data_IF_078384475059
#
_entry.id   IF_078384475059
#
_cell.length_a   1.000
_cell.length_b   1.000
_cell.length_c   1.000
_cell.angle_alpha   90.00
_cell.angle_beta   90.00
_cell.angle_gamma   90.00
#
_symmetry.space_group_name_H-M   'P 1'
#
loop_
_entity.id
_entity.type
_entity.pdbx_description
1 polymer ?
#
# COMPACT_ATOMS: atom_id res chain seq x y z
N UNK A 1 32.45 16.96 25.14
CA UNK A 1 31.71 17.62 24.12
C UNK A 1 31.54 16.55 23.04
N UNK A 2 32.70 15.81 22.05
CA UNK A 2 32.52 14.72 21.34
C UNK A 2 31.82 13.41 21.68
N UNK A 3 31.60 13.24 23.12
CA UNK A 3 31.23 12.17 23.65
C UNK A 3 29.58 12.21 23.61
N UNK A 4 29.02 13.14 24.09
CA UNK A 4 28.04 13.51 23.89
C UNK A 4 27.19 13.77 22.87
N UNK A 5 28.04 14.20 22.11
CA UNK A 5 27.62 14.23 20.45
C UNK A 5 27.15 12.68 19.94
N UNK A 6 27.55 12.02 20.02
CA UNK A 6 28.29 10.82 19.56
C UNK A 6 27.32 9.76 20.05
N UNK A 7 27.02 9.67 21.30
CA UNK A 7 25.06 9.27 21.76
C UNK A 7 24.28 9.90 21.55
N UNK A 8 24.53 10.75 21.02
CA UNK A 8 23.15 11.70 20.29
C UNK A 8 22.93 11.19 19.08
N UNK A 9 23.90 11.27 17.91
CA UNK A 9 24.32 10.41 16.97
C UNK A 9 23.45 8.77 16.87
N UNK A 10 23.46 8.22 17.60
CA UNK A 10 23.46 6.81 18.01
C UNK A 10 21.99 6.39 18.06
N UNK A 11 21.66 7.07 18.93
CA UNK A 11 20.46 7.25 20.29
C UNK A 11 19.44 7.11 18.94
N UNK A 12 19.47 8.85 17.95
CA UNK A 12 18.91 9.21 17.01
C UNK A 12 18.86 8.44 16.18
N UNK A 13 19.95 7.35 15.95
CA UNK A 13 19.57 6.26 14.78
C UNK A 13 19.02 4.92 14.93
N UNK A 14 18.97 4.57 16.49
CA UNK A 14 18.61 3.73 17.09
C UNK A 14 16.96 3.91 16.80
N UNK A 15 16.72 5.08 17.60
CA UNK A 15 15.09 5.49 17.33
C UNK A 15 14.40 5.18 16.23
N UNK A 16 14.90 6.18 15.16
CA UNK A 16 14.59 5.89 13.42
C UNK A 16 14.57 4.65 12.82
N UNK A 17 15.45 3.48 13.29
CA UNK A 17 15.45 2.14 13.33
C UNK A 17 14.18 1.87 13.50
N UNK A 18 14.23 2.42 15.19
CA UNK A 18 12.62 1.49 15.65
C UNK A 18 11.68 2.11 14.84
N UNK A 19 11.15 3.40 14.95
CA UNK A 19 10.18 3.71 13.85
C UNK A 19 9.52 2.57 12.78
N UNK A 20 11.35 2.72 12.01
CA UNK A 20 10.81 2.24 10.34
C UNK A 20 10.51 0.57 10.98
N UNK A 21 10.96 0.41 11.75
CA UNK A 21 10.42 -1.59 11.90
C UNK A 21 8.87 -1.74 12.46
N UNK A 22 8.56 -0.52 13.22
CA UNK A 22 6.94 -0.56 13.54
C UNK A 22 6.34 -0.22 12.43
N UNK A 23 6.90 0.76 11.40
CA UNK A 23 5.89 1.24 10.36
C UNK A 23 5.82 0.24 9.63
N UNK A 24 7.01 -0.69 9.26
CA UNK A 24 6.78 -2.28 8.24
C UNK A 24 5.73 -3.31 9.17
N UNK A 25 6.18 -3.31 10.24
CA UNK A 25 5.45 -4.12 10.77
C UNK A 25 3.78 -3.94 10.58
N UNK A 26 3.49 -2.55 10.74
CA UNK A 26 1.67 -2.10 10.31
C UNK A 26 1.65 -2.36 9.33
N UNK A 27 2.22 -1.97 8.42
CA UNK A 27 1.97 -2.16 6.60
C UNK A 27 1.97 -3.19 6.26
N UNK A 28 2.82 -4.30 7.12
CA UNK A 28 2.89 -5.84 6.82
C UNK A 28 1.58 -6.47 7.51
N UNK A 29 0.84 -5.81 8.63
CA UNK A 29 -0.73 -6.31 9.26
C UNK A 29 -1.31 -6.32 8.58
N UNK A 30 -1.76 -4.59 7.96
CA UNK A 30 -2.81 -4.22 7.11
C UNK A 30 -2.82 -4.83 5.60
N UNK A 31 -1.81 -5.04 5.50
CA UNK A 31 -1.99 -5.38 3.82
C UNK A 31 -1.86 -6.80 3.79
N UNK A 32 -1.11 -8.17 5.02
CA UNK A 32 -1.75 -9.07 5.52
C UNK A 32 -3.18 -9.38 5.36
N UNK A 33 -3.70 -8.52 5.87
CA UNK A 33 -5.41 -8.44 6.14
C UNK A 33 -6.04 -8.30 5.33
N UNK A 34 -5.90 -7.17 4.32
CA UNK A 34 -6.23 -6.81 2.69
C UNK A 34 -6.13 -8.25 1.61
N UNK A 35 -4.99 -8.85 1.79
CA UNK A 35 -4.71 -10.31 1.07
C UNK A 35 -6.25 -11.27 1.82
N UNK A 36 -5.88 -11.24 2.91
CA UNK A 36 -7.03 -12.48 3.84
C UNK A 36 -8.43 -12.39 3.14
N UNK A 37 -8.94 -10.60 3.28
CA UNK A 37 -10.25 -10.27 2.95
C UNK A 37 -10.34 -9.98 1.33
N UNK A 38 -10.00 -9.88 0.60
CA UNK A 38 -9.84 -9.23 -0.58
C UNK A 38 -8.80 -10.46 -1.54
N UNK A 39 -8.15 -11.19 -1.10
CA UNK A 39 -7.56 -11.90 -1.90
C UNK A 39 -7.59 -12.43 -3.27
N UNK A 40 -9.01 -13.23 -3.16
CA UNK A 40 -9.51 -13.51 -4.59
C UNK A 40 -9.93 -12.06 -5.55
N UNK A 41 -9.99 -11.20 -5.02
CA UNK A 41 -9.97 -9.91 -5.99
C UNK A 41 -8.60 -9.64 -6.40
N UNK A 42 -7.49 -10.08 -5.63
CA UNK A 42 -5.90 -9.92 -6.28
C UNK A 42 -5.90 -10.26 -7.89
N UNK A 43 -5.01 -10.11 -8.98
CA UNK A 43 -4.79 -10.27 -10.12
C UNK A 43 -3.39 -11.47 -9.28
N UNK A 44 -3.63 -12.31 -9.86
CA UNK A 44 -2.67 -13.34 -9.49
C UNK A 44 -1.36 -13.60 -9.50
N UNK A 45 -1.02 -12.54 -10.24
CA UNK A 45 0.16 -12.28 -10.47
C UNK A 45 1.18 -11.10 -9.06
N UNK A 46 0.23 -10.33 -8.92
CA UNK A 46 0.43 -9.25 -7.76
C UNK A 46 -0.14 -9.78 -6.52
N UNK A 47 -0.86 -11.33 -6.12
CA UNK A 47 -1.02 -11.44 -5.16
C UNK A 47 0.65 -12.44 -5.04
N UNK A 48 0.74 -13.12 -5.51
CA UNK A 48 1.80 -13.77 -4.96
C UNK A 48 2.93 -12.93 -5.19
N UNK A 49 3.40 -12.22 -5.79
CA UNK A 49 4.25 -10.69 -5.03
C UNK A 49 4.00 -9.91 -3.96
N UNK A 50 2.72 -9.72 -3.56
CA UNK A 50 2.30 -9.47 -2.49
C UNK A 50 2.96 -9.94 -1.04
N UNK A 51 2.14 -11.46 -1.84
CA UNK A 51 2.18 -12.72 0.04
C UNK A 51 3.86 -12.57 0.22
N UNK A 52 4.60 -13.18 -1.33
CA UNK A 52 6.56 -13.01 -1.34
C UNK A 52 7.01 -11.89 -0.50
N UNK A 53 6.49 -10.78 -1.00
CA UNK A 53 6.98 -9.48 -0.09
C UNK A 53 6.89 -8.99 1.28
N UNK A 54 5.79 -10.03 1.83
CA UNK A 54 4.96 -9.56 3.31
C UNK A 54 6.16 -10.95 3.99
N UNK A 55 6.15 -12.30 3.27
CA UNK A 55 7.22 -13.17 3.35
C UNK A 55 8.46 -12.65 3.95
N UNK A 56 8.97 -11.86 3.15
CA UNK A 56 10.27 -11.08 3.23
C UNK A 56 10.46 -10.18 4.31
N UNK A 57 9.68 -8.93 4.38
CA UNK A 57 9.50 -8.61 5.60
C UNK A 57 9.25 -8.52 6.52
N UNK A 58 8.68 -9.84 7.17
CA UNK A 58 8.37 -10.47 8.00
C UNK A 58 9.50 -11.28 8.73
N UNK A 59 10.81 -11.66 7.73
CA UNK A 59 11.80 -12.17 7.96
C UNK A 59 12.91 -10.98 8.15
N UNK A 60 12.34 -9.77 7.81
CA UNK A 60 13.22 -8.86 8.14
C UNK A 60 13.12 -8.16 9.40
N UNK A 61 11.65 -8.33 9.68
CA UNK A 61 11.25 -7.82 11.31
C UNK A 61 12.17 -8.69 12.71
N UNK A 62 12.19 -10.31 12.38
CA UNK A 62 12.83 -11.18 12.93
C UNK A 62 14.23 -10.53 13.19
N UNK A 63 14.85 -9.93 12.08
CA UNK A 63 16.36 -9.27 12.33
C UNK A 63 16.37 -8.05 13.05
N UNK A 64 17.02 -8.27 14.34
CA UNK A 64 17.22 -7.04 15.41
C UNK A 64 17.75 -6.22 14.92
N UNK A 65 18.78 -6.47 13.96
CA UNK A 65 19.89 -5.20 13.95
C UNK A 65 19.95 -4.71 12.33
N UNK A 66 18.54 -5.14 11.88
CA UNK A 66 18.10 -4.86 10.18
C UNK A 66 17.98 -3.67 9.70
N UNK A 67 18.88 -2.68 8.62
CA UNK A 67 19.49 -1.89 7.90
C UNK A 67 17.97 -0.74 7.97
N UNK A 68 17.60 -0.06 8.33
CA UNK A 68 16.88 1.42 8.27
C UNK A 68 16.73 1.15 6.37
N UNK A 69 17.15 1.30 5.58
CA UNK A 69 17.50 1.11 3.85
C UNK A 69 16.70 -0.19 3.65
N UNK A 70 17.30 -1.35 4.29
CA UNK A 70 16.40 -2.27 4.35
C UNK A 70 15.37 -2.60 4.61
N UNK A 71 14.57 -1.74 5.47
CA UNK A 71 12.99 -1.82 6.06
C UNK A 71 12.64 -0.88 4.86
N UNK A 72 13.04 0.28 4.75
CA UNK A 72 12.14 1.25 3.62
C UNK A 72 12.43 0.94 2.56
N UNK A 73 13.04 0.15 1.90
CA UNK A 73 13.18 -1.42 0.45
C UNK A 73 12.08 -2.22 1.00
N UNK A 74 11.95 -3.04 1.61
CA UNK A 74 10.83 -3.56 1.92
C UNK A 74 9.30 -3.23 1.80
N UNK A 75 9.57 -2.15 2.73
CA UNK A 75 8.26 -1.11 2.95
C UNK A 75 8.02 -0.58 1.07
N UNK A 76 8.90 -0.33 0.41
CA UNK A 76 8.53 0.17 -0.74
C UNK A 76 8.61 -1.22 -1.62
N UNK A 77 8.60 -2.22 -1.43
CA UNK A 77 8.66 -3.46 -2.11
C UNK A 77 6.82 -3.97 -2.29
N UNK A 78 6.42 -3.61 -1.02
CA UNK A 78 4.86 -4.09 -0.38
C UNK A 78 4.16 -3.20 -0.97
N UNK A 79 4.26 -1.40 -1.33
CA UNK A 79 3.63 -0.91 -2.03
C UNK A 79 3.58 -0.97 -3.11
N UNK A 80 4.67 -1.47 -3.86
CA UNK A 80 4.39 -1.42 -5.35
C UNK A 80 3.31 -3.05 -5.70
N UNK A 81 3.83 -3.90 -4.56
CA UNK A 81 2.80 -5.24 -4.89
C UNK A 81 1.86 -5.22 -4.86
N UNK A 82 1.08 -4.00 -3.58
CA UNK A 82 -0.12 -3.92 -3.49
C UNK A 82 -0.50 -2.97 -4.39
N UNK A 83 -0.11 -2.14 -5.41
CA UNK A 83 -0.92 -1.13 -6.29
C UNK A 83 -1.34 -1.82 -7.25
N UNK A 84 -1.29 -2.82 -7.58
CA UNK A 84 -2.39 -3.28 -8.78
C UNK A 84 -3.38 -3.84 -8.23
N UNK A 85 -3.47 -4.28 -6.79
CA UNK A 85 -4.94 -4.71 -6.40
C UNK A 85 -5.38 -3.77 -5.68
N UNK A 86 -5.07 -2.82 -5.55
CA UNK A 86 -5.67 -1.77 -4.55
C UNK A 86 -6.44 -0.95 -5.79
N UNK A 87 -5.75 -0.80 -6.48
CA UNK A 87 -6.91 -0.46 -8.33
C UNK A 87 -7.92 -1.12 -8.49
N UNK A 88 -7.63 -2.55 -8.61
CA UNK A 88 -8.88 -3.96 -9.00
C UNK A 88 -10.10 -3.50 -7.64
N UNK A 89 -9.23 -3.03 -6.52
CA UNK A 89 -10.32 -2.55 -5.30
C UNK A 89 -10.98 -1.94 -5.27
N UNK A 90 -10.64 -0.80 -5.99
CA UNK A 90 -10.99 0.48 -6.02
C UNK A 90 -12.31 0.40 -7.10
N UNK A 91 -11.88 -0.09 -7.98
CA UNK A 91 -12.58 -0.80 -9.39
C UNK A 91 -13.81 -1.27 -8.73
N UNK A 92 -13.40 -2.27 -8.22
CA UNK A 92 -14.73 -3.52 -7.58
C UNK A 92 -15.71 -2.11 -6.69
N UNK A 93 -15.16 -1.12 -6.09
CA UNK A 93 -16.15 -0.49 -5.32
C UNK A 93 -17.03 0.08 -5.90
N UNK A 94 -16.41 0.85 -7.05
CA UNK A 94 -17.10 1.34 -8.15
C UNK A 94 -18.27 1.14 -8.82
N UNK A 95 -17.70 0.03 -9.58
CA UNK A 95 -19.12 -0.55 -10.16
C UNK A 95 -19.95 -1.09 -8.86
N UNK A 96 -19.56 -1.57 -7.91
CA UNK A 96 -20.78 -2.47 -6.96
C UNK A 96 -21.41 -1.08 -6.13
N UNK A 97 -21.06 0.15 -6.46
CA UNK A 97 -22.32 1.19 -6.66
C UNK A 97 -22.53 1.80 -7.57
N UNK A 98 -22.63 1.30 -8.55
CA UNK A 98 -23.41 1.38 -9.85
C UNK A 98 -24.60 0.41 -9.96
N UNK A 99 -25.60 -0.39 -9.46
CA UNK A 99 -26.55 -1.35 -9.03
C UNK A 99 -27.17 -0.40 -8.24
N UNK A 100 -28.53 -0.25 -9.11
CA UNK A 100 -29.77 1.36 -9.18
C UNK A 100 -30.19 1.28 -7.73
N UNK A 101 -29.46 2.25 -6.26
CA UNK A 101 -30.23 2.80 -5.74
C UNK A 101 -30.90 4.24 -5.97
N UNK A 102 -32.13 4.06 -6.35
CA UNK A 102 -33.02 5.11 -6.94
C UNK A 102 -33.07 6.19 -5.94
N UNK A 103 -33.06 7.42 -5.76
CA UNK A 103 -33.85 8.45 -5.39
C UNK A 103 -33.52 8.94 -3.98
N UNK A 104 -32.73 10.50 -3.74
CA UNK A 104 -32.38 11.37 -2.76
C UNK A 104 -31.39 11.01 -1.92
N UNK A 105 -30.16 11.79 -2.60
CA UNK A 105 -30.23 13.54 -1.86
C UNK A 105 -28.53 14.22 -2.10
N UNK A 106 -29.12 15.34 -2.63
CA UNK A 106 -27.80 16.50 -2.95
C UNK A 106 -27.09 17.07 -1.72
N UNK A 107 -26.12 17.59 -2.05
CA UNK A 107 -24.50 17.79 -2.83
C UNK A 107 -23.75 18.66 -1.25
N UNK A 108 -22.29 18.13 -1.35
CA UNK A 108 -21.01 19.15 -1.33
C UNK A 108 -19.74 18.23 -1.70
N UNK A 109 -19.31 18.35 -2.37
CA UNK A 109 -17.85 19.69 -3.38
C UNK A 109 -17.05 18.97 -2.42
N UNK A 110 -16.25 18.57 -3.98
CA UNK A 110 -14.58 18.39 -4.32
C UNK A 110 -13.37 17.93 -3.99
N UNK A 111 -13.65 16.72 -5.22
CA UNK A 111 -12.11 16.62 -5.56
C UNK A 111 -12.72 16.10 -7.13
N UNK A 112 -12.61 16.59 -7.95
CA UNK A 112 -12.87 16.31 -9.83
C UNK A 112 -11.99 15.41 -10.02
N UNK A 113 -12.04 13.76 -10.61
CA UNK A 113 -11.71 13.59 -11.24
C UNK A 113 -11.55 13.53 -12.86
N UNK A 114 -10.82 14.49 -13.06
CA UNK A 114 -10.42 14.60 -14.39
C UNK A 114 -10.30 13.06 -15.71
N UNK A 115 -11.26 12.39 -15.32
CA UNK A 115 -11.13 10.93 -16.26
C UNK A 115 -11.40 11.38 -17.66
N UNK A 116 -11.12 12.28 -18.69
CA UNK A 116 -11.29 12.67 -20.24
C UNK A 116 -11.10 10.94 -20.60
N UNK A 117 -11.17 10.01 -20.72
CA UNK A 117 -11.58 9.23 -21.38
C UNK A 117 -12.27 8.36 -21.73
N UNK A 118 -13.60 8.53 -23.12
CA UNK A 118 -14.48 8.20 -23.54
C UNK A 118 -14.14 8.36 -24.64
N UNK A 119 -14.33 8.36 -26.08
CA UNK A 119 -15.14 6.46 -26.39
C UNK A 119 -14.23 7.04 -28.18
N UNK A 120 -13.20 6.10 -28.35
CA UNK A 120 -13.54 5.03 -29.61
C UNK A 120 -14.18 5.98 -31.37
N UNK A 121 -12.86 5.36 -32.13
CA UNK A 121 -12.61 5.29 -33.03
C UNK A 121 -13.87 4.60 -34.09
N UNK A 122 -14.92 5.40 -35.19
CA UNK A 122 -14.87 4.60 -36.12
C UNK A 122 -16.60 3.89 -36.12
N UNK A 123 -17.54 3.63 -36.80
CA UNK A 123 -17.17 4.15 -38.45
C UNK A 123 -18.71 4.18 -38.86
N UNK A 124 -19.48 5.24 -39.68
CA UNK A 124 -19.78 4.51 -40.93
C UNK A 124 -20.74 5.43 -42.05
N UNK A 125 -20.66 5.50 -43.36
CA UNK A 125 -21.42 5.86 -44.73
C UNK A 125 -21.22 7.35 -44.96
#
# INVERSE_FOLDING_TARGET
RKEAELYADEDKKAREAAEARNQLDSLVFQVDKQLKDHGDKFPGDSKAQTEAALAEAKELLKKPDADAEAIKAAMEKISKAVEPASEALYKAATESAQAPAGESAKPKDDKVVDGDFEVVDEPKK
#
